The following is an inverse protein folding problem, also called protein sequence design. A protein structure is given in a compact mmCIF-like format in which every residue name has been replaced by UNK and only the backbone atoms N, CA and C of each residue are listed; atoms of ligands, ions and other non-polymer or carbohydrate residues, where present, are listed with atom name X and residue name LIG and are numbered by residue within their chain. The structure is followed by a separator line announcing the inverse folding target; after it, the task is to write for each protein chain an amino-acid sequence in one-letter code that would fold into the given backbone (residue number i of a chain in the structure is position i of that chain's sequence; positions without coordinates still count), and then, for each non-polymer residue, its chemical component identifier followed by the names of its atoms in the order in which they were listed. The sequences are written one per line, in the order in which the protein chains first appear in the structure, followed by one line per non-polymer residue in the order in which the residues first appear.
data_IF_634025659952
#
_entry.id   IF_634025659952
#
_cell.length_a   1.000
_cell.length_b   1.000
_cell.length_c   1.000
_cell.angle_alpha   90.00
_cell.angle_beta   90.00
_cell.angle_gamma   90.00
#
_symmetry.space_group_name_H-M   'P 1'
#
loop_
_entity.id
_entity.type
_entity.pdbx_description
1 polymer ?
#
# COMPACT_ATOMS: atom_id res chain seq x y z
N UNK A 1 -26.65 30.19 -3.86
CA UNK A 1 -27.05 29.26 -4.40
C UNK A 1 -27.44 27.90 -3.45
N UNK A 2 -28.52 27.37 -3.13
CA UNK A 2 -29.09 26.40 -2.14
C UNK A 2 -27.83 24.97 -2.27
N UNK A 3 -27.53 24.91 -1.06
CA UNK A 3 -27.16 23.45 -0.66
C UNK A 3 -28.18 22.07 -0.80
N UNK A 4 -28.36 21.56 -1.70
CA UNK A 4 -29.30 20.13 -1.41
C UNK A 4 -28.81 19.00 -0.67
N UNK A 5 -29.33 19.21 0.42
CA UNK A 5 -29.11 17.84 1.48
C UNK A 5 -29.59 16.71 0.82
N UNK A 6 -28.19 15.88 0.65
CA UNK A 6 -27.94 14.50 -0.11
C UNK A 6 -29.01 13.80 1.08
N UNK A 7 -30.46 13.86 0.94
CA UNK A 7 -30.93 12.37 2.08
C UNK A 7 -30.73 11.15 1.30
N UNK A 8 -30.12 10.21 1.67
CA UNK A 8 -29.68 8.42 1.57
C UNK A 8 -31.03 8.05 2.01
N UNK A 9 -31.54 7.97 1.40
CA UNK A 9 -33.40 7.07 1.15
C UNK A 9 -32.82 5.70 1.53
N UNK A 10 -33.28 4.97 2.95
CA UNK A 10 -33.02 3.70 3.12
C UNK A 10 -34.29 2.39 2.64
N UNK A 11 -33.99 2.52 1.11
CA UNK A 11 -35.13 1.92 0.68
C UNK A 11 -35.79 0.07 1.32
N UNK A 12 -36.26 0.35 2.13
CA UNK A 12 -36.97 -0.68 2.63
C UNK A 12 -37.22 -1.79 1.98
N UNK A 13 -36.39 -3.18 2.11
CA UNK A 13 -36.75 -4.59 1.50
C UNK A 13 -37.84 -5.02 1.63
N UNK A 14 -38.66 -4.76 0.45
CA UNK A 14 -40.05 -5.18 0.78
C UNK A 14 -40.34 -6.95 1.14
N UNK A 15 -40.79 -7.28 1.75
CA UNK A 15 -41.02 -9.23 1.59
C UNK A 15 -41.73 -9.65 0.05
N UNK A 16 -41.18 -10.88 -0.27
CA UNK A 16 -42.08 -11.35 -1.55
C UNK A 16 -42.94 -12.14 -1.10
N UNK A 17 -44.44 -11.53 -1.26
CA UNK A 17 -45.49 -12.46 -0.76
C UNK A 17 -46.11 -13.49 -2.15
N UNK A 18 -46.41 -14.68 -1.31
CA UNK A 18 -47.11 -15.93 -2.55
C UNK A 18 -48.01 -16.13 -2.67
N UNK A 19 -48.75 -16.22 -3.69
CA UNK A 19 -50.47 -16.84 -3.83
C UNK A 19 -51.05 -17.46 -3.13
N UNK A 20 -50.40 -17.92 -1.88
CA UNK A 20 -50.74 -18.79 -1.06
C UNK A 20 -50.13 -18.04 0.13
N UNK A 21 -50.07 -17.12 0.17
CA UNK A 21 -49.99 -16.35 1.80
C UNK A 21 -48.71 -16.16 2.12
N UNK A 22 -47.95 -17.51 1.74
CA UNK A 22 -46.20 -17.48 2.39
C UNK A 22 -45.14 -16.45 2.07
N UNK A 23 -44.52 -16.32 2.73
CA UNK A 23 -42.93 -15.57 1.91
C UNK A 23 -42.26 -16.12 1.62
N UNK A 24 -41.53 -15.84 0.22
CA UNK A 24 -40.26 -16.22 0.11
C UNK A 24 -38.86 -15.72 0.53
N UNK A 25 -38.40 -16.45 1.00
CA UNK A 25 -37.00 -16.34 1.52
C UNK A 25 -36.05 -15.29 0.55
N UNK A 26 -35.88 -14.29 0.65
CA UNK A 26 -34.76 -13.27 0.21
C UNK A 26 -33.29 -13.67 -0.22
N UNK A 27 -32.86 -14.82 0.63
CA UNK A 27 -31.27 -15.49 0.54
C UNK A 27 -31.49 -16.25 -0.63
N UNK A 28 -30.19 -16.00 -1.61
CA UNK A 28 -30.63 -16.87 -2.72
C UNK A 28 -30.73 -17.96 -2.93
N UNK A 29 -29.52 -18.60 -2.00
CA UNK A 29 -29.27 -19.69 -1.97
C UNK A 29 -30.60 -20.89 -1.14
N UNK A 30 -31.23 -20.28 -0.33
CA UNK A 30 -32.81 -21.04 0.47
C UNK A 30 -33.80 -20.93 -0.52
N UNK A 31 -34.29 -19.94 -0.83
CA UNK A 31 -35.84 -19.17 -1.35
C UNK A 31 -36.29 -20.01 -1.33
N UNK A 32 -36.93 -20.41 -0.16
CA UNK A 32 -37.72 -21.48 0.59
C UNK A 32 -39.15 -20.44 0.67
N UNK A 33 -40.11 -20.78 0.47
CA UNK A 33 -41.34 -20.66 1.28
C UNK A 33 -41.39 -21.00 2.72
N UNK A 34 -42.44 -19.63 3.64
CA UNK A 34 -42.20 -19.62 4.98
C UNK A 34 -43.47 -18.68 5.26
N UNK A 35 -43.76 -19.64 6.23
CA UNK A 35 -45.03 -18.65 6.95
C UNK A 35 -44.42 -17.48 7.99
N UNK A 36 -44.52 -16.58 7.64
CA UNK A 36 -43.81 -15.33 8.42
C UNK A 36 -44.25 -14.86 9.83
N UNK A 37 -43.97 -14.85 11.19
CA UNK A 37 -44.55 -14.03 12.04
C UNK A 37 -44.82 -12.62 12.00
N UNK A 38 -43.89 -11.95 10.98
CA UNK A 38 -44.24 -10.75 11.26
C UNK A 38 -44.26 -10.34 9.65
N UNK A 39 -45.32 -9.40 9.55
CA UNK A 39 -45.52 -9.31 7.95
C UNK A 39 -44.32 -8.40 7.49
N UNK A 40 -43.35 -7.96 7.84
CA UNK A 40 -42.16 -7.77 7.58
C UNK A 40 -40.40 -8.10 7.06
N UNK A 41 -41.54 -9.62 8.12
CA UNK A 41 -40.33 -10.72 7.98
C UNK A 41 -39.49 -11.38 6.38
N UNK A 42 -38.09 -10.94 6.02
CA UNK A 42 -37.97 -11.46 4.32
C UNK A 42 -36.93 -12.37 4.58
N UNK A 43 -36.79 -12.86 6.32
CA UNK A 43 -35.71 -14.12 5.61
C UNK A 43 -36.72 -15.42 6.91
N UNK A 44 -36.62 -16.75 6.19
CA UNK A 44 -36.54 -18.13 7.10
C UNK A 44 -35.50 -17.53 8.10
N UNK A 45 -36.41 -18.23 9.56
CA UNK A 45 -35.38 -18.83 10.87
C UNK A 45 -36.14 -20.14 10.63
N UNK A 46 -34.94 -21.13 10.72
CA UNK A 46 -35.11 -22.59 11.43
C UNK A 46 -34.18 -22.92 12.42
N UNK A 47 -34.85 -23.48 13.27
CA UNK A 47 -33.52 -24.17 14.52
C UNK A 47 -32.35 -24.26 13.88
N UNK A 48 -31.67 -24.92 12.46
CA UNK A 48 -30.62 -25.52 12.30
C UNK A 48 -30.15 -23.80 11.48
N UNK A 49 -30.70 -23.30 10.74
CA UNK A 49 -30.00 -21.97 9.98
C UNK A 49 -30.80 -20.83 9.56
N UNK A 50 -30.29 -19.55 10.52
CA UNK A 50 -31.01 -18.02 10.13
C UNK A 50 -30.27 -17.67 8.68
N UNK A 51 -31.34 -17.54 8.20
CA UNK A 51 -30.77 -16.77 6.39
C UNK A 51 -30.42 -15.45 6.42
N UNK A 52 -31.38 -14.69 7.60
CA UNK A 52 -30.62 -13.00 7.61
C UNK A 52 -29.11 -12.90 8.00
N UNK A 53 -29.10 -14.09 9.10
CA UNK A 53 -27.58 -14.01 9.49
C UNK A 53 -26.54 -13.85 8.34
N UNK A 54 -26.72 -15.13 7.50
CA UNK A 54 -26.35 -15.59 5.85
C UNK A 54 -26.70 -14.34 5.41
N UNK A 55 -27.54 -13.62 4.78
CA UNK A 55 -27.21 -12.75 3.92
C UNK A 55 -26.61 -11.24 4.38
N UNK A 56 -26.57 -10.92 5.69
CA UNK A 56 -26.22 -10.46 6.25
C UNK A 56 -24.16 -10.62 6.13
N UNK A 57 -24.04 -11.83 6.15
CA UNK A 57 -22.33 -12.15 6.40
C UNK A 57 -22.35 -11.96 4.85
N UNK A 58 -23.09 -11.97 4.07
CA UNK A 58 -22.55 -12.01 2.50
C UNK A 58 -22.78 -10.11 2.16
N UNK A 59 -23.22 -9.68 2.44
CA UNK A 59 -23.78 -7.98 2.64
C UNK A 59 -22.64 -7.59 3.07
N UNK A 60 -22.18 -7.85 4.14
CA UNK A 60 -20.79 -7.25 4.75
C UNK A 60 -19.55 -7.71 4.14
N UNK A 61 -19.43 -8.89 3.42
CA UNK A 61 -18.41 -9.22 2.88
C UNK A 61 -18.74 -8.45 1.56
N UNK A 62 -19.29 -8.34 0.64
CA UNK A 62 -19.41 -7.81 -0.48
C UNK A 62 -19.39 -6.17 0.15
N UNK A 63 -19.31 -5.79 0.89
CA UNK A 63 -19.52 -3.60 0.98
C UNK A 63 -18.14 -4.01 1.57
N UNK A 64 -17.16 -5.08 2.00
CA UNK A 64 -16.16 -4.61 2.65
C UNK A 64 -15.06 -4.74 1.09
N UNK A 65 -15.54 -5.22 0.37
CA UNK A 65 -14.77 -5.48 -1.21
C UNK A 65 -14.76 -4.01 -2.03
N UNK A 66 -16.42 -3.42 -1.65
CA UNK A 66 -16.64 -2.31 -2.47
C UNK A 66 -16.08 -0.98 -1.60
N UNK A 67 -15.71 -1.13 -0.68
CA UNK A 67 -15.26 -0.01 -0.18
C UNK A 67 -14.00 -0.10 0.12
N UNK A 68 -13.05 -0.51 -0.65
CA UNK A 68 -11.73 -0.47 -0.22
C UNK A 68 -10.94 0.68 -1.29
N UNK A 69 -10.95 1.51 -0.53
CA UNK A 69 -10.17 2.57 -1.68
C UNK A 69 -9.29 2.38 -1.81
N UNK A 70 -8.98 3.12 -2.93
CA UNK A 70 -7.68 2.38 -3.91
C UNK A 70 -6.47 2.83 -3.05
N UNK A 71 -5.92 2.39 -2.79
CA UNK A 71 -4.22 2.68 -2.17
C UNK A 71 -3.57 3.49 -2.94
N UNK A 72 -3.39 4.60 -2.28
CA UNK A 72 -3.03 5.97 -3.39
C UNK A 72 -0.93 5.87 -2.38
N UNK A 73 -0.03 5.79 -3.13
CA UNK A 73 1.08 5.88 -2.45
C UNK A 73 1.29 7.30 -2.09
N UNK A 74 1.82 7.81 -0.78
CA UNK A 74 1.89 9.09 -0.42
C UNK A 74 2.89 9.72 -1.19
N UNK A 75 2.64 10.88 -1.87
CA UNK A 75 3.51 11.35 -2.76
C UNK A 75 4.95 12.13 -1.69
N UNK A 76 4.26 12.54 -0.77
CA UNK A 76 5.31 13.43 -0.09
C UNK A 76 5.90 11.90 1.50
N UNK A 77 5.69 10.93 1.45
CA UNK A 77 6.39 9.59 2.44
C UNK A 77 7.71 9.59 1.95
N UNK A 78 8.35 9.85 3.01
CA UNK A 78 10.04 9.82 3.46
C UNK A 78 10.85 8.87 2.25
N UNK A 79 10.32 7.15 2.85
CA UNK A 79 10.39 6.27 2.43
C UNK A 79 10.65 6.53 0.49
N UNK A 80 9.67 6.96 0.19
CA UNK A 80 9.50 7.48 -1.42
C UNK A 80 11.27 8.16 -1.77
N UNK A 81 11.64 9.36 -1.41
CA UNK A 81 12.85 9.79 -1.27
C UNK A 81 13.77 8.83 -1.28
N UNK A 82 13.81 8.16 -0.46
CA UNK A 82 14.87 7.07 0.08
C UNK A 82 15.15 6.26 -1.23
N UNK A 83 13.94 5.90 -1.86
CA UNK A 83 13.98 4.89 -2.51
C UNK A 83 14.36 5.52 -4.32
N UNK A 84 14.29 6.83 -3.88
CA UNK A 84 14.96 7.90 -5.31
C UNK A 84 15.81 8.16 -4.75
N UNK A 85 16.69 8.59 -4.00
CA UNK A 85 18.03 8.64 -3.77
C UNK A 85 18.88 7.01 -4.05
N UNK A 86 17.86 6.20 -3.72
CA UNK A 86 18.82 4.90 -4.36
C UNK A 86 19.07 4.81 -5.59
N UNK A 87 18.13 5.09 -6.19
CA UNK A 87 17.67 4.40 -7.58
C UNK A 87 18.39 5.36 -8.61
N UNK A 88 18.87 7.14 -7.79
CA UNK A 88 19.41 7.65 -8.06
C UNK A 88 21.09 7.54 -8.29
N UNK A 89 21.34 7.22 -7.26
CA UNK A 89 22.72 6.88 -6.65
C UNK A 89 23.48 5.40 -7.60
N UNK A 90 22.20 4.40 -7.74
CA UNK A 90 22.79 3.40 -8.83
C UNK A 90 22.63 3.80 -10.17
N UNK A 91 21.92 4.78 -10.66
CA UNK A 91 21.86 5.67 -12.04
C UNK A 91 21.23 4.92 -12.62
N UNK A 92 20.34 4.10 -12.42
CA UNK A 92 19.46 2.62 -12.66
C UNK A 92 18.08 1.94 -11.76
N UNK A 93 16.92 2.72 -12.60
CA UNK A 93 15.79 1.87 -11.70
C UNK A 93 16.29 0.11 -11.31
N UNK A 94 17.01 -0.08 -12.33
CA UNK A 94 17.20 -1.88 -12.30
C UNK A 94 17.60 -2.25 -10.56
N UNK A 95 18.18 -1.52 -10.13
CA UNK A 95 18.15 -2.00 -8.54
C UNK A 95 17.14 -2.53 -8.30
N UNK A 96 16.38 -1.88 -8.54
CA UNK A 96 15.31 -2.61 -7.85
C UNK A 96 14.36 -4.35 -8.64
N UNK A 97 15.31 -5.00 -8.75
CA UNK A 97 14.87 -6.01 -9.56
C UNK A 97 14.70 -6.67 -9.07
N UNK A 98 14.78 -7.42 -7.81
CA UNK A 98 14.35 -8.09 -6.75
C UNK A 98 12.41 -7.55 -6.39
N UNK A 99 11.98 -6.38 -7.02
CA UNK A 99 11.04 -6.38 -6.33
C UNK A 99 9.81 -6.86 -7.69
N UNK A 100 10.05 -6.83 -8.99
CA UNK A 100 9.55 -7.19 -9.73
C UNK A 100 8.56 -8.63 -9.37
N UNK A 101 7.38 -8.62 -9.34
CA UNK A 101 6.40 -9.21 -8.59
C UNK A 101 6.25 -10.04 -7.10
N UNK A 102 7.33 -9.67 -6.67
CA UNK A 102 7.60 -9.59 -5.45
C UNK A 102 7.14 -8.52 -4.24
N UNK A 103 5.89 -9.04 -3.71
CA UNK A 103 5.45 -7.34 -3.10
C UNK A 103 5.69 -7.88 -1.51
N UNK A 104 6.58 -9.34 -1.38
CA UNK A 104 6.66 -9.28 0.12
C UNK A 104 8.61 -8.44 0.08
N UNK A 105 9.09 -9.01 -1.12
CA UNK A 105 10.41 -8.73 -0.60
C UNK A 105 10.81 -6.93 -1.16
N UNK A 106 9.55 -6.57 -1.80
CA UNK A 106 9.55 -4.67 -1.82
C UNK A 106 8.94 -4.61 -0.39
N UNK A 107 8.13 -4.94 0.36
CA UNK A 107 7.75 -4.22 1.33
C UNK A 107 8.53 -4.47 2.29
N UNK A 108 9.37 -5.87 2.59
CA UNK A 108 10.58 -5.95 3.67
C UNK A 108 11.73 -4.80 3.30
N UNK A 109 11.71 -5.22 2.15
CA UNK A 109 12.99 -3.75 1.56
C UNK A 109 12.54 -2.38 2.32
N UNK A 110 11.18 -1.65 2.18
CA UNK A 110 10.51 -0.11 2.59
C UNK A 110 10.49 -0.67 4.28
N UNK A 111 10.12 -1.55 4.99
CA UNK A 111 10.68 -1.43 5.84
C UNK A 111 11.81 -1.18 6.67
N UNK A 112 12.91 -1.64 5.84
CA UNK A 112 14.36 -1.56 5.95
C UNK A 112 14.37 -0.09 6.39
N UNK A 113 13.89 0.40 5.04
CA UNK A 113 14.32 2.11 5.20
C UNK A 113 13.43 2.70 6.04
N UNK A 114 11.87 1.99 6.73
CA UNK A 114 11.71 2.30 7.70
C UNK A 114 12.57 2.51 9.02
N UNK A 115 12.48 1.31 9.59
CA UNK A 115 13.37 0.98 10.69
C UNK A 115 14.66 2.48 11.26
N UNK A 116 15.40 2.46 9.71
CA UNK A 116 16.47 3.42 9.58
C UNK A 116 16.14 4.95 10.06
N UNK A 117 14.89 5.26 9.77
CA UNK A 117 14.77 6.61 10.29
C UNK A 117 14.26 6.41 11.92
N UNK A 118 13.09 5.10 11.86
CA UNK A 118 12.69 5.23 13.68
C UNK A 118 14.30 5.21 14.61
N UNK A 119 15.32 4.12 14.30
CA UNK A 119 16.65 4.30 15.12
C UNK A 119 17.15 5.60 15.25
N UNK A 120 17.19 6.72 13.82
CA UNK A 120 17.56 8.20 14.01
C UNK A 120 16.76 8.89 14.54
N UNK A 121 15.00 8.51 14.93
CA UNK A 121 14.50 9.32 15.90
C UNK A 121 14.96 9.46 17.02
N UNK A 122 14.51 7.54 17.12
CA UNK A 122 15.06 7.45 19.36
C UNK A 122 16.31 8.00 19.59
N UNK A 123 17.52 8.25 18.50
CA UNK A 123 18.13 8.42 18.94
C UNK A 123 18.76 10.38 19.18
N UNK A 124 17.95 10.62 18.42
CA UNK A 124 17.79 12.03 18.61
C UNK A 124 18.75 12.48 17.57
N UNK A 125 19.68 12.38 16.60
CA UNK A 125 20.85 12.27 15.68
C UNK A 125 20.81 11.15 14.57
N UNK A 126 20.99 12.24 13.37
CA UNK A 126 21.00 11.13 12.13
C UNK A 126 22.69 10.73 11.92
N UNK A 127 22.73 9.76 12.92
CA UNK A 127 23.42 8.75 12.83
C UNK A 127 23.45 7.34 12.26
N UNK A 128 22.71 6.88 12.30
CA UNK A 128 22.33 5.69 11.55
C UNK A 128 21.95 5.59 9.88
N UNK A 129 22.41 5.05 8.64
CA UNK A 129 22.11 4.85 7.59
C UNK A 129 21.85 3.77 6.93
N UNK A 130 20.52 3.45 5.77
CA UNK A 130 20.82 2.26 5.41
C UNK A 130 21.80 2.03 4.70
N UNK A 131 22.65 0.48 4.88
CA UNK A 131 23.92 0.00 4.44
C UNK A 131 23.75 -0.58 3.53
N UNK A 132 24.69 -0.66 2.64
CA UNK A 132 24.39 -1.82 1.28
C UNK A 132 25.40 -2.71 2.31
N UNK A 133 25.29 -4.47 1.85
CA UNK A 133 26.35 -5.36 2.08
C UNK A 133 27.41 -5.39 0.58
N UNK A 134 26.64 -5.25 -0.48
CA UNK A 134 27.01 -5.01 -1.64
C UNK A 134 27.13 -3.56 -1.84
N UNK A 135 28.06 -3.11 -2.40
CA UNK A 135 28.22 -1.65 -3.31
C UNK A 135 27.14 -1.54 -3.93
N UNK A 136 26.83 -0.50 -4.46
CA UNK A 136 25.82 0.57 -5.18
C UNK A 136 26.51 0.58 -6.23
N UNK A 137 27.87 1.37 -5.54
CA UNK A 137 28.83 2.13 -6.93
C UNK A 137 29.96 1.23 -6.81
N UNK A 138 29.78 0.04 -7.28
CA UNK A 138 30.75 -0.30 -7.82
C UNK A 138 31.08 -0.58 -9.28
N UNK A 139 32.50 -0.92 -9.51
CA UNK A 139 33.50 -0.78 -11.07
C UNK A 139 32.13 -2.01 -12.06
N UNK A 140 32.21 -3.33 -11.67
CA UNK A 140 31.55 -4.25 -12.90
C UNK A 140 29.93 -4.74 -11.89
N UNK A 141 29.71 -4.41 -10.89
CA UNK A 141 28.82 -5.25 -10.05
C UNK A 141 28.24 -3.76 -9.41
N UNK A 142 26.62 -3.93 -9.20
CA UNK A 142 26.07 -3.51 -8.54
C UNK A 142 25.00 -3.57 -7.19
N UNK A 143 25.11 -3.55 -6.05
CA UNK A 143 24.71 -3.99 -5.10
C UNK A 143 22.94 -3.33 -5.29
N UNK A 144 21.94 -4.73 -5.26
CA UNK A 144 20.27 -3.99 -5.19
C UNK A 144 19.83 -3.59 -4.10
N UNK A 145 18.76 -3.08 -4.29
CA UNK A 145 17.88 -2.50 -3.04
C UNK A 145 16.84 -3.46 -3.13
N UNK A 146 17.57 -4.69 -1.99
CA UNK A 146 16.93 -5.69 -1.49
C UNK A 146 17.04 -5.56 -0.01
N UNK A 147 16.27 -6.37 0.67
CA UNK A 147 15.71 -6.57 2.78
C UNK A 147 17.20 -7.31 2.75
N UNK A 148 17.62 -8.53 1.56
CA UNK A 148 18.88 -8.87 2.22
C UNK A 148 20.58 -8.41 2.28
N UNK A 149 20.29 -7.06 0.80
CA UNK A 149 21.16 -6.86 0.47
C UNK A 149 22.06 -5.32 1.89
N UNK A 150 20.26 -4.92 2.48
CA UNK A 150 20.58 -3.71 3.79
C UNK A 150 20.22 -3.93 4.65
N UNK A 151 21.11 -3.21 5.81
CA UNK A 151 21.08 -3.02 7.01
C UNK A 151 21.27 -1.64 7.67
N UNK A 152 21.15 -1.78 8.81
CA UNK A 152 21.40 -0.25 9.38
C UNK A 152 22.35 -0.62 10.00
N UNK A 153 23.08 0.62 9.77
CA UNK A 153 24.34 0.67 10.14
C UNK A 153 25.02 2.28 10.70
N UNK A 154 26.10 1.97 10.91
CA UNK A 154 26.85 4.01 11.18
C UNK A 154 27.13 4.05 10.33
N UNK A 155 26.62 5.49 9.74
CA UNK A 155 27.13 6.34 8.72
C UNK A 155 28.62 6.78 8.76
N UNK A 156 28.90 6.67 9.32
CA UNK A 156 30.41 6.90 8.98
C UNK A 156 31.16 5.40 8.74
N UNK A 157 30.73 4.31 9.34
CA UNK A 157 31.35 3.10 9.18
C UNK A 157 31.33 2.24 7.15
N UNK A 158 29.84 3.32 6.82
CA UNK A 158 29.69 3.14 5.40
C UNK A 158 29.87 3.96 4.63
N UNK A 159 30.40 5.13 5.23
CA UNK A 159 31.17 5.84 4.07
C UNK A 159 32.57 5.94 3.91
N UNK A 160 32.90 4.85 5.38
CA UNK A 160 34.37 4.49 5.24
C UNK A 160 34.65 3.16 4.31
N UNK A 161 33.77 1.96 4.06
CA UNK A 161 33.79 1.35 3.26
C UNK A 161 33.81 1.38 1.80
N UNK A 162 32.74 2.36 1.81
CA UNK A 162 32.58 3.29 -0.04
C UNK A 162 32.53 2.18 -0.65
N UNK A 163 33.09 1.03 -2.00
CA UNK A 163 32.72 0.87 -2.79
C UNK A 163 33.43 -0.76 -2.30
N UNK A 164 32.82 -0.97 -1.16
CA UNK A 164 33.59 -2.28 -1.11
C UNK A 164 32.40 -3.44 -0.97
N UNK A 165 33.13 -4.23 -1.79
CA UNK A 165 31.99 -5.46 -2.43
C UNK A 165 32.60 -6.90 -1.38
N UNK A 166 31.35 -7.31 -0.61
CA UNK A 166 31.32 -8.31 -0.04
C UNK A 166 31.32 -9.67 -0.99
N UNK A 167 30.63 -9.63 -1.56
CA UNK A 167 29.93 -10.57 -3.00
C UNK A 167 29.30 -11.61 -1.87
N UNK A 168 28.82 -11.04 -0.76
CA UNK A 168 27.50 -12.14 0.13
C UNK A 168 26.29 -11.09 0.29
N UNK A 169 26.43 -9.84 -1.04
CA UNK A 169 24.66 -9.29 -0.90
C UNK A 169 24.30 -9.88 -2.34
N UNK A 170 23.25 -9.51 -2.61
CA UNK A 170 22.41 -9.69 -4.21
C UNK A 170 23.21 -8.38 -4.61
N UNK A 171 23.37 -8.63 -5.61
CA UNK A 171 23.90 -7.87 -7.02
C UNK A 171 23.71 -8.17 -8.26
N UNK A 172 23.78 -7.33 -9.10
CA UNK A 172 23.57 -7.51 -10.39
C UNK A 172 25.00 -7.37 -11.08
N UNK A 173 25.23 -7.56 -12.20
CA UNK A 173 26.53 -7.22 -13.23
C UNK A 173 26.10 -5.68 -13.47
N UNK A 174 27.24 -5.40 -14.19
CA UNK A 174 26.61 -3.66 -14.76
C UNK A 174 26.41 -3.89 -16.63
N UNK A 175 26.78 -4.84 -16.45
CA UNK A 175 26.73 -5.55 -18.05
C UNK A 175 25.45 -6.23 -18.27
N UNK A 176 24.50 -6.55 -17.70
CA UNK A 176 22.84 -6.91 -17.64
C UNK A 176 22.34 -5.37 -17.61
N UNK A 177 23.16 -4.51 -17.58
CA UNK A 177 21.77 -3.14 -17.73
C UNK A 177 21.27 -2.95 -18.66
N UNK A 178 20.13 -2.27 -19.27
CA UNK A 178 19.88 -1.72 -20.53
C UNK A 178 19.20 -0.82 -20.20
N UNK A 179 20.34 0.10 -21.43
CA UNK A 179 19.94 1.44 -21.36
C UNK A 179 18.84 2.34 -20.90
N UNK A 180 17.49 1.52 -21.39
CA UNK A 180 16.40 2.36 -21.72
C UNK A 180 16.18 2.38 -20.02
N UNK A 181 16.75 1.80 -18.55
CA UNK A 181 16.16 2.04 -17.61
C UNK A 181 17.37 2.91 -17.03
N UNK A 182 18.20 3.73 -17.25
CA UNK A 182 18.97 4.34 -16.57
C UNK A 182 18.70 5.49 -16.83
N UNK A 183 18.88 6.07 -15.32
CA UNK A 183 18.46 7.55 -14.32
C UNK A 183 19.50 8.52 -15.18
N UNK A 184 19.28 9.42 -15.82
CA UNK A 184 19.96 10.67 -16.10
C UNK A 184 19.71 11.29 -14.75
N UNK A 185 20.78 12.41 -14.51
CA UNK A 185 21.08 13.37 -13.52
C UNK A 185 20.22 14.44 -13.54
N UNK A 186 19.54 14.75 -14.76
CA UNK A 186 18.50 16.14 -14.97
C UNK A 186 17.44 15.45 -14.73
N UNK A 187 16.62 14.22 -14.91
CA UNK A 187 15.26 13.65 -14.58
C UNK A 187 14.93 14.38 -13.52
N UNK A 188 13.13 14.16 -13.46
CA UNK A 188 12.71 14.91 -11.97
C UNK A 188 12.64 13.94 -11.27
N UNK A 189 12.35 13.67 -10.10
CA UNK A 189 11.41 13.10 -9.24
C UNK A 189 10.25 12.21 -9.60
N UNK A 190 9.47 12.85 -9.88
CA UNK A 190 8.39 12.46 -10.98
C UNK A 190 8.54 11.68 -11.71
N UNK A 191 9.68 12.00 -13.08
CA UNK A 191 9.82 10.66 -14.09
C UNK A 191 10.12 9.39 -13.84
N UNK A 192 11.13 10.18 -13.11
CA UNK A 192 12.35 8.58 -11.71
C UNK A 192 11.48 7.83 -11.72
N UNK A 193 10.36 8.51 -10.63
CA UNK A 193 9.53 7.52 -10.50
C UNK A 193 8.38 6.66 -11.09
N UNK A 194 7.93 7.59 -12.35
CA UNK A 194 6.67 6.91 -13.43
C UNK A 194 8.07 5.25 -13.93
N UNK A 195 9.15 5.97 -14.00
CA UNK A 195 10.04 4.70 -14.70
C UNK A 195 10.13 3.53 -13.47
N UNK A 196 10.19 3.96 -12.15
CA UNK A 196 9.91 2.78 -11.24
C UNK A 196 8.29 1.87 -11.16
N UNK A 197 7.76 2.97 -11.19
CA UNK A 197 6.08 2.27 -11.86
C UNK A 197 6.29 1.41 -13.13
N UNK A 198 6.73 1.75 -13.93
CA UNK A 198 6.72 0.69 -15.28
C UNK A 198 7.52 -0.43 -15.04
N UNK A 199 8.76 0.03 -14.36
CA UNK A 199 9.93 -1.28 -14.20
C UNK A 199 9.42 -2.10 -13.07
N UNK A 200 8.63 -2.04 -11.96
CA UNK A 200 8.27 -3.02 -10.75
C UNK A 200 7.13 -3.36 -11.00
N UNK A 201 5.83 -2.16 -11.79
CA UNK A 201 4.78 -2.41 -11.54
C UNK A 201 3.86 -1.94 -10.76
N UNK A 202 2.94 -1.23 -11.16
CA UNK A 202 1.62 -0.34 -10.26
C UNK A 202 1.76 -1.19 -9.08
N UNK A 203 1.04 -2.51 -9.58
CA UNK A 203 0.19 -3.32 -9.00
C UNK A 203 0.89 -3.49 -7.49
N UNK A 204 2.12 -4.48 -7.84
CA UNK A 204 3.42 -4.65 -6.66
C UNK A 204 3.58 -3.69 -5.97
N UNK A 205 3.90 -2.23 -6.61
CA UNK A 205 4.77 -1.56 -5.76
C UNK A 205 3.68 -0.94 -4.82
N UNK A 206 2.15 -0.54 -5.40
CA UNK A 206 1.00 -0.17 -4.19
C UNK A 206 0.90 -1.15 -3.28
N UNK A 207 0.71 -3.13 -3.56
CA UNK A 207 0.61 -3.65 -2.43
C UNK A 207 1.80 -3.98 -1.42
N UNK A 208 2.90 -3.28 -2.15
CA UNK A 208 4.07 -3.63 -1.15
C UNK A 208 4.19 -1.96 -0.20
N UNK A 209 3.83 -1.03 -0.84
CA UNK A 209 3.51 -0.08 0.18
C UNK A 209 2.16 0.08 0.96
N UNK A 210 1.87 -0.40 0.59
CA UNK A 210 0.01 -0.60 1.52
C UNK A 210 0.92 -1.80 2.61
N UNK A 211 1.00 -3.17 2.54
CA UNK A 211 1.79 -3.66 3.01
C UNK A 211 2.72 -3.29 4.05
N UNK A 212 3.82 -2.58 3.92
CA UNK A 212 4.79 -1.59 4.84
C UNK A 212 4.23 -0.59 5.59
N UNK A 213 2.28 -0.45 5.10
CA UNK A 213 2.02 1.05 6.04
C UNK A 213 2.77 2.25 5.79
N UNK A 214 3.10 2.97 4.39
CA UNK A 214 3.65 3.84 3.94
C UNK A 214 2.62 4.67 4.42
N UNK A 215 2.71 5.91 5.53
CA UNK A 215 2.24 6.70 5.42
C UNK A 215 2.81 8.66 4.66
N UNK A 216 1.83 9.31 4.45
CA UNK A 216 2.21 10.95 4.51
C UNK A 216 3.30 11.25 5.71
N UNK A 217 4.30 11.84 5.22
CA UNK A 217 5.35 12.52 5.68
C UNK A 217 4.40 13.46 7.11
N UNK A 218 4.69 13.42 8.43
CA UNK A 218 4.30 14.57 9.46
C UNK A 218 3.81 15.51 9.16
N UNK A 219 4.73 16.51 8.47
CA UNK A 219 4.49 17.55 8.07
C UNK A 219 3.38 17.94 6.75
N UNK A 220 3.42 17.09 5.90
CA UNK A 220 1.95 17.02 5.01
C UNK A 220 0.57 16.86 6.07
N UNK A 221 0.73 15.90 6.74
CA UNK A 221 -0.51 15.42 7.91
C UNK A 221 -0.53 16.50 8.44
N UNK A 222 0.07 17.16 9.12
CA UNK A 222 -0.13 18.74 10.00
C UNK A 222 -0.94 19.19 9.11
N UNK A 223 -0.20 19.93 7.97
CA UNK A 223 -0.87 21.17 6.80
C UNK A 223 -1.59 20.69 6.52
N UNK A 224 -2.75 19.82 6.14
CA UNK A 224 -3.75 19.02 5.85
C UNK A 224 -4.97 18.56 7.07
N UNK A 225 -4.10 18.98 8.42
CA UNK A 225 -5.13 19.04 9.72
C UNK A 225 -5.43 20.68 9.54
N UNK A 226 -4.49 21.22 9.53
CA UNK A 226 -4.50 23.12 9.54
C UNK A 226 -5.58 23.45 8.20
N UNK A 227 -5.33 22.74 7.64
CA UNK A 227 -6.62 23.55 6.29
C UNK A 227 -7.59 22.81 6.69
N UNK A 228 -7.81 21.59 7.52
CA UNK A 228 -9.56 21.12 7.78
C UNK A 228 -9.86 21.98 8.53
N UNK A 229 -9.23 22.66 9.60
CA UNK A 229 -9.30 23.59 11.26
C UNK A 229 -10.17 24.62 10.53
N UNK A 230 -9.53 24.93 8.72
CA UNK A 230 -9.50 26.82 8.55
C UNK A 230 -10.92 26.64 7.80
N UNK A 231 -11.52 25.36 7.50
CA UNK A 231 -12.84 24.87 6.62
C UNK A 231 -13.99 24.64 7.74
N UNK A 232 -13.79 24.24 8.65
CA UNK A 232 -14.64 24.38 10.00
C UNK A 232 -15.47 25.76 9.91
N UNK A 233 -16.52 25.88 9.50
CA UNK A 233 -17.46 26.81 10.07
C UNK A 233 -17.68 26.91 11.33
N UNK A 234 -17.14 28.22 11.73
CA UNK A 234 -17.33 28.59 13.84
C UNK A 234 -18.88 28.69 13.76
N UNK A 235 -19.20 27.64 14.61
CA UNK A 235 -20.28 27.20 15.08
C UNK A 235 -20.73 28.66 16.14
#
# INVERSE_FOLDING_TARGET
MKAQSNTQTTTKIKPVKLADGRHRCLFDECRKAFTPKRSDQCYCKSDKRDCKLLANKAAKAATTTRKRKVYTIPADAHQRYRILDAVRAAGTVQILQTWIGDVEEAAATINVLTATNTANLKNGKNTFHTCHVDAVKHSHRMGLLSSQNLFIGLGTRNRVAKAFSSGMGQSMSRLDLKAKWFVDVNMSNADVWTMIEEFVGIETLTEACRKAGLKPSAKAQAIANLGNLRTSPKM
#
